data_IF_556973485363
#
_entry.id   IF_556973485363
#
_cell.length_a   1.000
_cell.length_b   1.000
_cell.length_c   1.000
_cell.angle_alpha   90.00
_cell.angle_beta   90.00
_cell.angle_gamma   90.00
#
_symmetry.space_group_name_H-M   'P 1'
#
loop_
_entity.id
_entity.type
_entity.pdbx_description
1 polymer ?
#
# COMPACT_ATOMS: atom_id res chain seq x y z
N UNK A 1 8.11 6.17 -6.51
CA UNK A 1 7.71 4.91 -5.33
C UNK A 1 8.66 4.52 -4.33
N UNK A 2 8.36 5.48 -3.29
CA UNK A 2 9.55 5.64 -2.44
C UNK A 2 8.78 4.79 -0.60
N UNK A 3 8.86 5.42 0.03
CA UNK A 3 8.58 4.92 1.60
C UNK A 3 7.23 5.36 1.92
N UNK A 4 6.23 4.92 2.41
CA UNK A 4 5.19 5.13 2.90
C UNK A 4 5.29 5.46 4.00
N UNK A 5 5.18 6.54 4.55
CA UNK A 5 4.72 7.18 5.91
C UNK A 5 3.26 6.84 6.20
N UNK A 6 3.17 6.86 7.69
CA UNK A 6 1.17 6.94 7.74
C UNK A 6 1.22 8.37 8.80
N UNK A 7 0.99 9.07 8.48
CA UNK A 7 0.75 10.26 9.46
C UNK A 7 -1.02 10.06 8.83
N UNK A 8 -1.68 10.36 10.44
CA UNK A 8 -3.47 10.27 9.76
C UNK A 8 -3.52 8.80 10.50
N UNK A 9 -4.97 9.15 9.94
CA UNK A 9 -6.28 7.72 10.20
C UNK A 9 -6.38 6.94 8.70
N UNK A 10 -6.44 6.10 8.69
CA UNK A 10 -6.94 5.71 7.62
C UNK A 10 -8.64 5.08 8.09
N UNK A 11 -8.89 5.32 7.63
CA UNK A 11 -10.45 4.85 7.89
C UNK A 11 -10.80 4.23 6.41
N UNK A 12 -10.45 4.17 5.44
CA UNK A 12 -10.95 3.20 4.08
C UNK A 12 -9.97 1.49 3.67
N UNK A 13 -10.78 0.94 3.72
CA UNK A 13 -9.81 -0.36 3.10
C UNK A 13 -9.40 0.10 1.48
N UNK A 14 -7.69 -0.07 1.88
CA UNK A 14 -7.25 0.37 0.52
C UNK A 14 -6.04 -0.59 0.43
N UNK A 15 -6.17 -1.34 -0.74
CA UNK A 15 -4.42 -1.77 -0.92
C UNK A 15 -3.24 -0.53 -1.32
N UNK A 16 -2.29 -0.71 -0.81
CA UNK A 16 -0.94 0.04 -0.96
C UNK A 16 0.06 -0.93 -1.05
N UNK A 17 1.02 -0.60 -2.66
CA UNK A 17 1.74 -0.95 -3.05
C UNK A 17 3.04 -0.26 -2.80
N UNK A 18 4.24 -0.20 -2.03
CA UNK A 18 5.60 0.37 -2.22
C UNK A 18 6.85 -0.40 -1.86
N UNK A 19 8.01 0.35 -2.31
CA UNK A 19 9.21 -0.05 -2.02
C UNK A 19 9.61 -0.82 -0.39
N UNK A 20 9.40 0.58 0.56
CA UNK A 20 9.39 0.66 2.11
C UNK A 20 8.34 1.02 2.52
N UNK A 21 7.54 0.42 4.34
CA UNK A 21 6.77 0.93 4.49
C UNK A 21 7.43 1.37 6.05
N UNK A 22 6.68 2.73 6.75
CA UNK A 22 7.62 2.06 8.44
C UNK A 22 6.36 1.55 9.07
N UNK A 23 6.80 0.67 9.83
CA UNK A 23 6.36 -0.01 10.77
C UNK A 23 4.83 0.35 11.33
N UNK A 24 4.85 1.56 11.49
CA UNK A 24 3.38 2.59 12.08
C UNK A 24 2.56 2.22 10.85
N UNK A 25 2.83 2.34 9.52
CA UNK A 25 2.06 2.12 8.51
C UNK A 25 1.36 1.27 8.61
N UNK A 26 2.42 0.19 7.89
CA UNK A 26 1.91 -1.11 8.16
C UNK A 26 0.73 -1.81 8.76
N UNK A 27 1.27 -1.27 10.52
CA UNK A 27 0.38 -1.41 11.19
C UNK A 27 -1.11 -0.84 11.03
N UNK A 28 -1.38 0.72 10.69
CA UNK A 28 -2.23 1.83 9.98
C UNK A 28 -3.22 1.02 9.37
N UNK A 29 -2.22 0.43 8.19
CA UNK A 29 -2.81 -0.39 7.22
C UNK A 29 -3.87 -1.45 7.24
N UNK A 30 -2.84 -2.74 8.28
CA UNK A 30 -3.56 -3.97 8.79
C UNK A 30 -4.57 -3.59 9.60
N UNK A 31 -4.55 -2.53 10.61
CA UNK A 31 -5.77 -1.98 11.40
C UNK A 31 -7.40 -1.53 10.53
N UNK A 32 -6.85 -0.77 9.55
CA UNK A 32 -7.77 -0.70 8.53
C UNK A 32 -8.54 -1.46 7.95
N UNK A 33 -8.11 -3.17 7.83
CA UNK A 33 -8.40 -4.20 6.94
C UNK A 33 -7.74 -4.03 5.36
N UNK A 34 -6.40 -2.71 5.21
CA UNK A 34 -6.00 -2.88 3.82
C UNK A 34 -4.93 -3.91 3.68
N UNK A 35 -4.39 -3.95 2.37
CA UNK A 35 -3.73 -4.53 2.14
C UNK A 35 -2.09 -3.92 1.49
N UNK A 36 -1.18 -4.54 2.53
CA UNK A 36 0.44 -3.77 2.23
C UNK A 36 0.94 -4.93 1.56
N UNK A 37 1.44 -4.35 -0.17
CA UNK A 37 1.85 -5.50 -0.40
C UNK A 37 3.38 -4.38 -1.32
N UNK A 38 3.96 -5.86 -2.00
CA UNK A 38 5.16 -4.70 -2.47
C UNK A 38 5.20 -4.69 -3.86
N UNK A 39 5.92 -3.82 -4.40
CA UNK A 39 5.70 -3.61 -6.04
C UNK A 39 5.85 -4.91 -7.01
N UNK A 40 6.66 -5.71 -6.42
CA UNK A 40 6.78 -7.18 -6.64
C UNK A 40 5.67 -7.79 -6.52
N UNK A 41 5.00 -8.21 -5.59
CA UNK A 41 3.75 -8.73 -5.57
C UNK A 41 2.55 -8.00 -5.90
N UNK A 42 2.40 -6.65 -6.38
CA UNK A 42 1.73 -5.82 -7.09
C UNK A 42 1.79 -6.60 -8.56
N UNK A 43 2.77 -6.34 -8.99
CA UNK A 43 3.13 -7.22 -10.34
C UNK A 43 2.56 -8.77 -10.71
N UNK A 44 3.13 -9.37 -9.64
CA UNK A 44 2.83 -10.96 -9.66
C UNK A 44 1.18 -11.41 -9.92
N UNK A 45 0.30 -10.19 -8.92
CA UNK A 45 -0.75 -10.23 -8.28
C UNK A 45 -1.72 -9.80 -9.69
N UNK A 46 -1.17 -8.52 -10.19
CA UNK A 46 -1.96 -7.64 -11.12
C UNK A 46 -1.15 -7.83 -12.49
N UNK A 47 -0.81 -8.01 -13.31
CA UNK A 47 0.38 -8.08 -13.95
C UNK A 47 -0.10 -6.93 -15.17
N UNK A 48 -1.35 -6.99 -15.29
CA UNK A 48 -2.28 -5.98 -16.27
C UNK A 48 -2.20 -4.29 -15.80
N UNK A 49 -1.89 -4.01 -14.87
CA UNK A 49 -1.78 -2.93 -14.13
C UNK A 49 -3.45 -2.18 -13.71
N UNK A 50 -4.44 -2.88 -13.97
CA UNK A 50 -5.90 -2.19 -14.25
C UNK A 50 -6.31 -1.79 -12.82
N UNK A 51 -6.80 -0.80 -12.85
CA UNK A 51 -7.54 0.63 -11.64
C UNK A 51 -5.94 0.61 -10.39
N UNK A 52 -4.98 0.76 -10.86
CA UNK A 52 -3.66 1.40 -10.22
C UNK A 52 -3.39 2.61 -10.33
N UNK A 53 -3.63 3.60 -9.28
CA UNK A 53 -3.41 4.79 -9.31
C UNK A 53 -2.11 5.25 -8.60
N UNK A 54 -0.93 5.64 -9.67
CA UNK A 54 0.07 5.87 -9.21
C UNK A 54 0.43 7.59 -8.25
N UNK A 55 0.52 7.20 -7.31
CA UNK A 55 0.79 8.63 -5.99
C UNK A 55 2.15 9.12 -6.14
N UNK A 56 2.54 10.04 -6.61
CA UNK A 56 3.65 10.66 -6.83
C UNK A 56 4.16 11.65 -5.42
#
# INVERSE_FOLDING_TARGET
PGKVLSVGHLSKKVAVAAFTFSKEAEQKIKAAKGTVLSIQELLQKNPDGKKVRILG
#
